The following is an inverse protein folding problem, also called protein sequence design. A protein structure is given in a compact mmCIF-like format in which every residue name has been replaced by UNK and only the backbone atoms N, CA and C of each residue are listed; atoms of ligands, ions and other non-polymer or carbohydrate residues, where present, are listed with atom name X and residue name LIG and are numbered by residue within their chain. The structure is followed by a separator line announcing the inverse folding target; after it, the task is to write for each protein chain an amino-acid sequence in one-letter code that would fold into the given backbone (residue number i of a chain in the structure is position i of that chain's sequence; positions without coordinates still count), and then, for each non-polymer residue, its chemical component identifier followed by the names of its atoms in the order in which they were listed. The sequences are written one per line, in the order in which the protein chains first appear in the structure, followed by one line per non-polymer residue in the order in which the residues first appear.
data_IF_531671181653
#
_entry.id   IF_531671181653
#
_cell.length_a   1.000
_cell.length_b   1.000
_cell.length_c   1.000
_cell.angle_alpha   90.00
_cell.angle_beta   90.00
_cell.angle_gamma   90.00
#
_symmetry.space_group_name_H-M   'P 1'
#
loop_
_entity.id
_entity.type
_entity.pdbx_description
1 polymer ?
#
# COMPACT_ATOMS: atom_id res chain seq x y z
N UNK A 1 5.55 5.63 -8.21
CA UNK A 1 4.57 7.29 -7.88
C UNK A 1 3.46 6.91 -8.48
N UNK A 2 1.85 7.60 -7.11
CA UNK A 2 1.19 7.02 -7.45
C UNK A 2 0.30 8.01 -7.48
N UNK A 3 0.55 9.12 -7.04
CA UNK A 3 0.34 10.48 -7.52
C UNK A 3 1.26 11.15 -7.13
N UNK A 4 1.50 12.73 -7.64
CA UNK A 4 3.03 13.48 -7.03
C UNK A 4 3.78 13.76 -5.74
N UNK A 5 2.57 13.52 -4.72
CA UNK A 5 2.85 13.95 -3.29
C UNK A 5 2.78 12.71 -2.37
N UNK A 6 1.95 11.27 -2.49
CA UNK A 6 1.82 10.49 -2.01
C UNK A 6 2.73 9.34 -2.47
N UNK A 7 3.57 8.84 -1.53
CA UNK A 7 4.43 7.54 -1.67
C UNK A 7 3.95 6.33 -0.96
N UNK A 8 4.51 5.27 -1.18
CA UNK A 8 3.81 4.00 -0.24
C UNK A 8 5.12 2.78 -1.11
N UNK A 9 5.01 1.94 0.28
CA UNK A 9 5.85 1.24 0.27
C UNK A 9 5.37 -0.55 0.62
N UNK A 10 5.60 -1.45 1.15
CA UNK A 10 5.16 -2.72 1.74
C UNK A 10 7.21 -3.12 1.90
N UNK A 11 7.00 -4.22 2.57
CA UNK A 11 7.73 -5.12 3.13
C UNK A 11 7.15 -6.61 3.23
N UNK A 12 7.20 -7.34 2.82
CA UNK A 12 6.69 -8.75 3.34
C UNK A 12 8.09 -9.75 3.85
N UNK A 13 7.69 -9.99 5.28
CA UNK A 13 8.49 -10.76 5.51
C UNK A 13 8.60 -12.22 5.79
N UNK A 14 9.26 -12.63 4.91
CA UNK A 14 9.29 -13.96 4.44
C UNK A 14 10.16 -15.22 5.45
N UNK A 15 9.69 -16.24 5.52
CA UNK A 15 10.58 -17.10 6.94
C UNK A 15 11.92 -17.22 6.28
N UNK A 16 12.44 -17.48 5.20
CA UNK A 16 13.80 -18.37 4.55
C UNK A 16 14.43 -16.97 4.20
N UNK A 17 14.02 -15.97 3.74
CA UNK A 17 15.04 -14.91 2.93
C UNK A 17 14.95 -13.72 4.10
N UNK A 18 13.84 -13.46 4.85
CA UNK A 18 13.50 -12.28 6.13
C UNK A 18 12.87 -11.43 5.03
N UNK A 19 12.83 -10.21 5.25
CA UNK A 19 11.88 -8.94 4.29
C UNK A 19 12.14 -8.97 3.07
N UNK A 20 11.04 -8.74 2.19
CA UNK A 20 11.59 -8.59 0.93
C UNK A 20 10.89 -7.02 0.78
N UNK A 21 10.86 -6.53 -0.39
CA UNK A 21 10.62 -5.37 -0.75
C UNK A 21 9.36 -5.74 -1.83
N UNK A 22 7.72 -5.33 -1.77
CA UNK A 22 6.71 -5.89 -1.99
C UNK A 22 6.45 -4.77 -3.30
N UNK A 23 6.60 -5.22 -4.68
CA UNK A 23 5.91 -5.00 -5.40
C UNK A 23 4.67 -4.13 -5.98
N UNK A 24 4.64 -2.90 -6.41
CA UNK A 24 3.62 -1.93 -6.24
C UNK A 24 2.74 -2.41 -7.95
N UNK A 25 1.66 -2.52 -8.24
CA UNK A 25 1.03 -2.79 -9.29
C UNK A 25 -0.51 -1.32 -8.78
N UNK A 26 -0.20 -0.70 -10.16
CA UNK A 26 -1.38 -0.38 -10.68
C UNK A 26 -2.84 -0.87 -10.65
N UNK A 27 -3.90 -0.72 -9.89
CA UNK A 27 -5.31 -1.23 -10.66
C UNK A 27 -6.27 -0.44 -11.27
N UNK A 28 -6.05 0.57 -10.73
CA UNK A 28 -6.94 2.10 -11.16
C UNK A 28 -6.68 3.26 -10.75
N UNK A 29 -7.46 4.55 -11.21
CA UNK A 29 -7.87 5.79 -10.86
C UNK A 29 -9.15 6.12 -11.07
N UNK A 30 -9.52 6.92 -10.33
CA UNK A 30 -10.68 7.35 -11.22
C UNK A 30 -11.26 8.80 -10.18
N UNK A 31 -11.92 9.88 -10.46
CA UNK A 31 -12.66 11.07 -9.73
C UNK A 31 -13.77 11.50 -9.60
N UNK A 32 -14.06 11.36 -8.18
CA UNK A 32 -15.85 11.35 -8.12
C UNK A 32 -16.72 12.52 -8.48
N UNK A 33 -17.84 12.77 -8.69
CA UNK A 33 -18.32 14.11 -8.88
C UNK A 33 -18.31 14.83 -8.56
N UNK A 34 -18.34 14.42 -6.67
CA UNK A 34 -17.86 15.63 -5.59
C UNK A 34 -16.16 15.86 -5.86
N UNK A 35 -15.30 15.72 -6.83
CA UNK A 35 -14.11 16.35 -6.94
C UNK A 35 -13.19 15.62 -6.19
N UNK A 36 -13.69 14.14 -5.44
CA UNK A 36 -12.22 13.63 -4.50
C UNK A 36 -11.52 12.07 -5.88
N UNK A 37 -10.78 12.32 -5.32
CA UNK A 37 -9.70 11.42 -6.37
C UNK A 37 -9.73 10.12 -5.56
N UNK A 38 -9.70 9.03 -6.56
CA UNK A 38 -9.35 7.78 -5.73
C UNK A 38 -8.41 7.12 -6.67
N UNK A 39 -7.27 6.46 -5.85
CA UNK A 39 -6.42 5.76 -6.39
C UNK A 39 -6.17 4.25 -5.65
N UNK A 40 -5.70 2.84 -6.74
CA UNK A 40 -6.08 2.01 -6.24
C UNK A 40 -5.17 0.48 -6.84
N UNK A 41 -4.98 -0.51 -6.01
CA UNK A 41 -3.49 -1.35 -6.98
C UNK A 41 -3.52 -2.32 -5.66
N UNK A 42 -2.46 -2.76 -5.98
CA UNK A 42 -1.69 -3.73 -4.55
C UNK A 42 -0.21 -4.35 -4.75
N UNK A 43 0.09 -4.78 -3.86
CA UNK A 43 1.46 -5.19 -3.65
C UNK A 43 1.63 -6.79 -3.71
N UNK A 44 2.58 -7.50 -4.37
CA UNK A 44 3.13 -8.66 -4.34
C UNK A 44 4.34 -8.67 -4.13
N UNK A 45 4.59 -10.00 -3.60
CA UNK A 45 5.81 -10.62 -3.61
C UNK A 45 6.49 -11.05 -5.16
N UNK A 46 7.63 -10.44 -5.30
CA UNK A 46 8.61 -10.89 -6.96
C UNK A 46 8.69 -12.37 -6.61
N UNK A 47 8.28 -12.70 -8.33
CA UNK A 47 8.75 -14.55 -8.62
C UNK A 47 10.23 -14.51 -8.23
N UNK A 48 11.26 -13.53 -8.24
CA UNK A 48 12.64 -12.88 -8.43
C UNK A 48 13.14 -13.38 -6.43
N UNK A 49 12.07 -13.09 -5.80
CA UNK A 49 12.45 -13.51 -4.81
C UNK A 49 11.95 -14.44 -3.67
N UNK A 50 10.85 -14.98 -4.44
CA UNK A 50 10.05 -16.03 -3.69
C UNK A 50 9.56 -16.72 -4.93
N UNK A 51 9.14 -18.00 -4.56
CA UNK A 51 8.40 -19.12 -5.46
C UNK A 51 7.00 -19.00 -5.88
N UNK A 52 6.50 -18.48 -4.77
CA UNK A 52 4.77 -18.17 -5.18
C UNK A 52 4.79 -16.68 -5.46
N UNK A 53 5.58 -15.76 -5.57
CA UNK A 53 5.27 -14.32 -5.81
C UNK A 53 4.65 -13.85 -7.32
N UNK A 54 3.94 -13.73 -7.43
CA UNK A 54 2.82 -13.43 -9.07
C UNK A 54 2.03 -12.24 -9.01
N UNK A 55 2.16 -11.05 -9.67
CA UNK A 55 1.17 -10.51 -10.01
C UNK A 55 -0.27 -10.29 -9.56
N UNK A 56 -0.76 -11.86 -10.21
CA UNK A 56 -1.55 -11.70 -9.80
C UNK A 56 -2.01 -12.84 -8.97
N UNK A 57 -1.10 -13.20 -7.99
CA UNK A 57 -1.29 -13.17 -6.48
C UNK A 57 -1.03 -12.33 -5.49
N UNK A 58 -1.78 -11.06 -5.07
CA UNK A 58 -1.97 -10.15 -4.55
C UNK A 58 -1.13 -10.48 -3.28
N UNK A 59 -0.37 -9.52 -2.21
CA UNK A 59 -0.38 -9.92 -0.99
C UNK A 59 -1.25 -8.87 -0.37
N UNK A 60 -1.07 -7.90 -0.25
CA UNK A 60 -2.20 -6.55 -0.10
C UNK A 60 -2.40 -5.74 -1.19
N UNK A 61 -3.79 -5.48 -0.71
CA UNK A 61 -4.54 -4.38 -1.24
C UNK A 61 -4.50 -2.99 -0.85
N UNK A 62 -4.38 -1.65 -1.79
CA UNK A 62 -4.06 -0.54 -1.26
C UNK A 62 -5.07 0.94 -1.94
N UNK A 63 -5.97 1.01 -1.50
CA UNK A 63 -6.82 1.95 -1.55
C UNK A 63 -6.40 3.94 -1.41
N UNK A 64 -5.95 4.68 -1.81
CA UNK A 64 -5.72 6.15 -1.73
C UNK A 64 -7.30 6.75 -1.63
N UNK A 65 -7.43 7.28 -1.08
CA UNK A 65 -8.66 8.63 -1.59
C UNK A 65 -8.10 9.66 -0.75
N UNK A 66 -7.92 10.66 -1.45
CA UNK A 66 -7.77 12.57 -1.99
C UNK A 66 -9.31 12.83 -1.85
N UNK A 67 -9.37 13.34 -0.40
CA UNK A 67 -11.06 13.71 -0.11
C UNK A 67 -11.07 15.62 -0.52
N UNK A 68 -11.98 16.02 -0.63
CA UNK A 68 -11.78 17.70 -1.56
C UNK A 68 -11.82 18.69 -0.07
N UNK A 69 -12.19 18.11 0.94
CA UNK A 69 -11.78 18.72 1.74
C UNK A 69 -10.34 18.71 2.59
N UNK A 70 -9.21 18.35 1.83
CA UNK A 70 -7.62 17.75 1.98
C UNK A 70 -7.79 17.01 2.50
N UNK A 71 -8.45 15.93 3.35
CA UNK A 71 -8.06 14.75 3.96
C UNK A 71 -7.58 13.64 3.10
N UNK A 72 -6.69 12.98 3.55
CA UNK A 72 -5.85 12.04 2.51
C UNK A 72 -5.76 10.44 3.48
N UNK A 73 -7.06 9.32 2.72
CA UNK A 73 -6.23 8.53 3.75
C UNK A 73 -5.85 7.39 2.50
N UNK A 74 -4.49 6.61 3.63
CA UNK A 74 -4.09 5.47 2.41
C UNK A 74 -4.59 4.18 3.31
N UNK A 75 -5.21 3.50 2.77
CA UNK A 75 -6.54 2.23 3.57
C UNK A 75 -5.37 1.06 2.99
N UNK A 76 -4.51 -0.21 3.68
CA UNK A 76 -3.67 -1.32 3.40
C UNK A 76 -4.38 -2.29 3.88
N UNK A 77 -4.97 -3.38 2.75
CA UNK A 77 -6.05 -4.45 3.42
C UNK A 77 -5.67 -5.83 2.74
N UNK A 78 -4.95 -6.46 4.34
CA UNK A 78 -3.90 -8.04 4.03
C UNK A 78 -5.04 -8.77 3.71
N UNK A 79 -4.11 -9.59 2.52
CA UNK A 79 -5.05 -10.91 1.79
C UNK A 79 -3.77 -11.98 2.05
N UNK A 80 -2.83 -11.97 1.76
CA UNK A 80 -1.85 -13.35 2.44
C UNK A 80 -1.81 -13.93 3.47
N UNK A 81 -0.74 -14.62 4.15
CA UNK A 81 -0.27 -15.11 5.09
C UNK A 81 1.01 -14.28 5.85
N UNK A 82 2.03 -13.91 5.18
CA UNK A 82 2.90 -13.27 5.92
C UNK A 82 2.93 -11.98 6.49
N UNK A 83 3.89 -11.75 7.71
CA UNK A 83 3.02 -10.29 7.94
C UNK A 83 3.90 -9.28 6.73
N UNK A 84 3.40 -8.46 7.09
CA UNK A 84 3.58 -7.30 6.18
C UNK A 84 3.63 -5.91 6.78
N UNK A 85 4.78 -5.19 6.42
CA UNK A 85 4.82 -3.95 7.28
C UNK A 85 4.35 -2.63 5.76
N UNK A 86 3.74 -1.70 6.28
CA UNK A 86 2.92 -0.98 5.38
C UNK A 86 3.72 0.66 5.70
N UNK A 87 3.98 1.11 4.70
CA UNK A 87 4.89 2.31 4.92
C UNK A 87 3.92 3.31 3.63
N UNK A 88 3.68 4.67 4.58
CA UNK A 88 3.40 5.93 3.34
C UNK A 88 3.83 7.25 3.56
N UNK A 89 3.84 8.35 2.99
CA UNK A 89 4.59 9.65 3.36
C UNK A 89 3.56 10.74 2.69
N UNK A 90 3.44 11.78 3.02
CA UNK A 90 2.46 12.77 2.65
C UNK A 90 3.80 14.28 2.87
N UNK A 91 4.06 15.24 2.15
CA UNK A 91 3.89 15.42 1.24
C UNK A 91 5.55 14.32 0.60
N UNK A 92 5.79 13.35 0.04
CA UNK A 92 7.17 12.72 -0.76
C UNK A 92 8.08 13.14 -0.30
N UNK A 93 8.40 13.02 0.75
CA UNK A 93 10.05 13.86 1.35
C UNK A 93 10.95 12.97 1.57
N UNK A 94 10.91 11.98 1.25
CA UNK A 94 12.11 10.69 1.09
C UNK A 94 11.83 10.33 2.63
N UNK A 95 11.42 10.48 3.53
CA UNK A 95 10.67 10.21 4.73
C UNK A 95 9.78 9.20 5.07
N UNK A 96 9.49 8.72 5.96
CA UNK A 96 8.23 7.40 5.86
C UNK A 96 7.63 8.34 7.24
N UNK A 97 6.51 9.31 7.12
CA UNK A 97 5.51 9.60 7.77
C UNK A 97 5.07 8.43 8.95
N UNK A 98 4.27 7.40 8.02
CA UNK A 98 3.51 6.51 8.92
C UNK A 98 4.00 4.77 8.16
N UNK A 99 4.39 4.39 9.63
CA UNK A 99 4.29 3.01 9.26
C UNK A 99 2.94 2.12 10.09
N UNK A 100 2.49 0.66 9.62
CA UNK A 100 1.88 0.32 10.69
C UNK A 100 2.37 -1.45 9.97
N UNK A 101 2.22 -2.55 10.73
CA UNK A 101 2.08 -4.35 10.04
C UNK A 101 0.59 -4.78 9.99
N UNK A 102 0.40 -5.13 8.90
CA UNK A 102 -0.37 -6.25 8.73
C UNK A 102 0.01 -7.94 8.40
N UNK A 103 -1.46 -8.59 9.54
CA UNK A 103 -1.37 -9.94 9.90
C UNK A 103 -2.41 -10.18 9.46
N UNK A 104 -2.36 -11.68 9.48
CA UNK A 104 -3.98 -12.65 10.18
C UNK A 104 -4.96 -11.92 10.69
N UNK A 105 -4.69 -11.82 11.92
CA UNK A 105 -5.41 -11.30 12.64
C UNK A 105 -5.63 -9.66 12.72
N UNK A 106 -4.72 -8.99 11.92
CA UNK A 106 -4.98 -7.33 11.86
C UNK A 106 -4.59 -6.81 10.39
N UNK A 107 -5.78 -7.51 9.40
CA UNK A 107 -5.85 -6.86 8.59
C UNK A 107 -6.09 -5.79 7.68
N UNK A 108 -6.76 -4.46 8.12
CA UNK A 108 -6.13 -3.23 7.33
C UNK A 108 -5.49 -2.63 8.88
N UNK A 109 -5.30 -1.62 7.85
CA UNK A 109 -3.99 -0.30 8.77
C UNK A 109 -4.73 0.73 7.69
N UNK A 110 -4.50 1.82 8.33
CA UNK A 110 -5.18 3.53 8.07
C UNK A 110 -4.07 4.30 8.34
N UNK A 111 -3.52 4.57 6.90
CA UNK A 111 -2.47 6.03 7.27
C UNK A 111 -3.63 7.71 6.83
N UNK A 112 -3.79 8.10 7.68
CA UNK A 112 -4.70 9.28 7.72
C UNK A 112 -3.84 10.95 7.84
N UNK A 113 -3.85 11.27 7.02
CA UNK A 113 -3.57 12.70 6.28
C UNK A 113 -4.42 13.97 6.11
N UNK A 114 -3.51 15.32 6.65
CA UNK A 114 -4.51 16.30 6.18
C UNK A 114 -3.52 17.47 5.60
N UNK A 115 -3.79 17.78 4.38
CA UNK A 115 -3.50 18.84 3.85
C UNK A 115 -3.56 20.31 4.04
#
# INVERSE_FOLDING_TARGET
MVTSDVWIKAAINTVEKGPIDAVWRLGGQDTTARGDQVVWGHFYASPSDVTWGSENNPDLFVKMWFDVSGRVDVNFFHVSVPEIEVYSDLPNDVMYDQKGTTIMDNRYIRHEYWR
#
